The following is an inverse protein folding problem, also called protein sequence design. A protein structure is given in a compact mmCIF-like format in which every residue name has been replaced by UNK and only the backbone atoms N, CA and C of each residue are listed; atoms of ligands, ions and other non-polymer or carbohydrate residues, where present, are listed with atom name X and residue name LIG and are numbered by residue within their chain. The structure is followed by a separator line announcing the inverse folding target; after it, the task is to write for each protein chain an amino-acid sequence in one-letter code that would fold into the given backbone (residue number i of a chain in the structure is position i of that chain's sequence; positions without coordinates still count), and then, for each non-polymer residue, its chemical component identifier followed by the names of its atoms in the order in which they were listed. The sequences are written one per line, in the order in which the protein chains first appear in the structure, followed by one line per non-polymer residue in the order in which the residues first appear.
data_IF_366519414664
#
_entry.id   IF_366519414664
#
_cell.length_a   1.000
_cell.length_b   1.000
_cell.length_c   1.000
_cell.angle_alpha   90.00
_cell.angle_beta   90.00
_cell.angle_gamma   90.00
#
_symmetry.space_group_name_H-M   'P 1'
#
loop_
_entity.id
_entity.type
_entity.pdbx_description
1 polymer ?
#
# COMPACT_ATOMS: atom_id res chain seq x y z
N UNK A 1 16.34 23.22 16.90
CA UNK A 1 14.84 23.02 16.46
C UNK A 1 13.99 23.64 15.48
N UNK A 2 14.77 24.01 14.32
CA UNK A 2 14.02 24.58 13.07
C UNK A 2 12.00 24.29 13.06
N UNK A 3 11.40 25.47 13.49
CA UNK A 3 9.85 24.69 12.88
C UNK A 3 9.52 24.74 12.09
N UNK A 4 9.39 23.58 11.23
CA UNK A 4 8.57 22.96 10.28
C UNK A 4 7.14 23.75 10.11
N UNK A 5 6.79 24.99 9.28
CA UNK A 5 5.91 25.42 8.74
C UNK A 5 5.38 24.38 7.99
N UNK A 6 3.80 24.46 7.22
CA UNK A 6 2.82 23.50 6.73
C UNK A 6 3.98 22.94 5.28
N UNK A 7 4.68 24.25 4.54
CA UNK A 7 5.26 23.65 3.44
C UNK A 7 7.07 23.08 4.06
N UNK A 8 7.09 22.85 4.77
CA UNK A 8 8.67 22.20 5.52
C UNK A 8 8.06 20.33 5.73
N UNK A 9 6.59 20.94 6.08
CA UNK A 9 6.26 19.33 6.51
C UNK A 9 5.88 18.02 5.45
N UNK A 10 5.48 18.72 4.08
CA UNK A 10 5.79 18.04 2.73
C UNK A 10 6.76 17.94 2.28
N UNK A 11 7.83 18.99 2.46
CA UNK A 11 9.33 18.79 1.93
C UNK A 11 9.89 17.25 2.72
N UNK A 12 9.72 17.35 4.59
CA UNK A 12 10.40 16.60 4.68
C UNK A 12 9.82 15.16 4.42
N UNK A 13 8.18 14.69 4.30
CA UNK A 13 7.63 13.50 4.11
C UNK A 13 8.07 13.23 2.58
N UNK A 14 8.23 14.16 1.48
CA UNK A 14 8.51 13.73 0.32
C UNK A 14 10.85 13.03 0.24
N UNK A 15 11.28 13.63 1.51
CA UNK A 15 12.81 13.50 1.37
C UNK A 15 12.83 11.99 2.15
N UNK A 16 11.77 11.88 2.99
CA UNK A 16 11.58 10.31 3.73
C UNK A 16 11.48 9.44 3.12
N UNK A 17 10.23 9.91 2.15
CA UNK A 17 9.87 8.79 0.90
C UNK A 17 10.67 8.56 -0.22
N UNK A 18 11.38 9.44 -0.46
CA UNK A 18 12.92 9.27 -1.17
C UNK A 18 13.64 8.05 -0.83
N UNK A 19 14.05 8.28 0.69
CA UNK A 19 14.49 7.78 1.20
C UNK A 19 14.64 5.99 1.20
N UNK A 20 13.18 5.66 0.75
CA UNK A 20 12.66 4.50 1.19
C UNK A 20 12.82 3.94 -0.50
N UNK A 21 13.05 4.19 -1.15
CA UNK A 21 13.37 4.40 -2.83
C UNK A 21 12.22 4.62 -3.20
N UNK A 22 11.68 5.46 -3.13
CA UNK A 22 10.15 6.00 -3.72
C UNK A 22 10.78 7.01 -4.74
N UNK A 23 10.40 7.36 -6.00
CA UNK A 23 10.44 8.84 -6.94
C UNK A 23 9.89 9.65 -6.80
N UNK A 24 10.11 11.05 -6.51
CA UNK A 24 9.73 12.20 -5.62
C UNK A 24 9.07 13.07 -6.76
N UNK A 25 7.87 13.13 -7.62
CA UNK A 25 7.37 13.95 -8.14
C UNK A 25 6.04 15.35 -7.71
N UNK A 26 6.14 16.50 -8.20
CA UNK A 26 5.37 17.10 -8.12
C UNK A 26 3.91 17.36 -8.78
N UNK A 27 3.19 17.68 -7.81
CA UNK A 27 1.42 17.73 -8.07
C UNK A 27 1.35 18.22 -10.35
N UNK A 28 2.32 19.99 -9.61
CA UNK A 28 1.83 20.23 -10.93
C UNK A 28 2.46 20.25 -12.40
N UNK A 29 4.00 19.56 -12.14
CA UNK A 29 4.54 19.25 -12.98
C UNK A 29 4.61 17.71 -14.17
N UNK A 30 3.67 17.09 -13.37
CA UNK A 30 2.39 15.86 -13.96
C UNK A 30 1.25 15.93 -14.86
N UNK A 31 0.62 17.34 -14.61
CA UNK A 31 -0.35 17.59 -14.78
C UNK A 31 -0.81 17.43 -16.41
N UNK A 32 -1.96 17.62 -16.72
CA UNK A 32 -2.37 17.51 -18.17
C UNK A 32 -1.76 18.90 -19.06
N UNK A 33 -1.55 19.80 -18.01
CA UNK A 33 -0.80 20.80 -18.33
C UNK A 33 0.65 21.35 -17.92
N UNK A 34 1.14 20.24 -17.46
CA UNK A 34 2.83 20.30 -17.16
C UNK A 34 3.47 20.20 -17.94
N UNK A 35 4.59 20.58 -17.40
CA UNK A 35 6.04 20.15 -18.43
C UNK A 35 6.16 18.28 -18.67
N UNK A 36 6.00 18.03 -17.61
CA UNK A 36 6.30 16.19 -17.53
C UNK A 36 4.63 15.55 -17.53
N UNK A 37 3.78 16.00 -18.10
CA UNK A 37 2.70 15.77 -18.47
C UNK A 37 2.57 14.25 -18.50
N UNK A 38 1.61 13.47 -17.79
CA UNK A 38 1.89 11.70 -17.77
C UNK A 38 0.03 11.80 -17.52
N UNK A 39 -0.53 12.77 -17.23
CA UNK A 39 -1.72 12.52 -17.80
C UNK A 39 -2.28 13.18 -18.47
N UNK A 40 -3.82 13.29 -19.49
CA UNK A 40 -4.09 13.82 -20.16
C UNK A 40 -5.53 14.79 -19.76
N UNK A 41 -5.86 14.10 -18.81
CA UNK A 41 -6.69 14.84 -17.95
C UNK A 41 -6.93 14.41 -16.10
N UNK A 42 -7.60 16.01 -15.88
CA UNK A 42 -7.68 15.29 -14.09
C UNK A 42 -8.38 14.39 -14.03
N UNK A 43 -9.46 13.80 -14.42
CA UNK A 43 -9.50 12.76 -14.20
C UNK A 43 -9.38 11.81 -14.40
N UNK A 44 -8.36 11.75 -14.81
CA UNK A 44 -7.15 10.35 -14.78
C UNK A 44 -6.59 10.27 -13.33
N UNK A 45 -7.33 9.17 -12.52
CA UNK A 45 -6.50 8.91 -11.41
C UNK A 45 -5.47 7.75 -11.74
N UNK A 46 -4.88 6.97 -12.18
CA UNK A 46 -4.53 6.07 -12.68
C UNK A 46 -3.07 6.67 -13.82
N UNK A 47 -2.36 6.36 -13.85
CA UNK A 47 -0.86 6.52 -14.52
C UNK A 47 -0.72 5.69 -15.78
N UNK A 48 -1.50 6.12 -16.42
CA UNK A 48 -2.03 4.96 -17.67
C UNK A 48 -0.97 3.94 -18.44
N UNK A 49 0.51 4.70 -18.79
CA UNK A 49 1.55 4.59 -18.76
C UNK A 49 2.28 3.70 -18.05
N UNK A 50 2.79 3.98 -16.89
CA UNK A 50 3.03 2.99 -15.91
C UNK A 50 2.38 2.01 -15.37
N UNK A 51 1.41 1.96 -15.78
CA UNK A 51 0.22 0.79 -15.23
C UNK A 51 0.50 -0.58 -16.56
N UNK A 52 0.58 0.12 -17.92
CA UNK A 52 0.69 -0.88 -19.29
C UNK A 52 2.39 -1.12 -19.11
N UNK A 53 3.61 -0.58 -18.62
CA UNK A 53 4.87 -0.86 -18.52
C UNK A 53 4.95 -1.65 -17.27
N UNK A 54 3.96 -1.32 -16.33
CA UNK A 54 3.88 -2.77 -14.89
C UNK A 54 3.66 -4.16 -15.28
N UNK A 55 2.33 -3.66 -16.11
CA UNK A 55 1.70 -5.31 -16.78
C UNK A 55 2.65 -5.72 -18.08
N UNK A 56 3.06 -5.16 -18.91
CA UNK A 56 4.00 -5.66 -19.56
C UNK A 56 5.32 -6.62 -18.64
N UNK A 57 5.94 -5.85 -18.11
CA UNK A 57 7.43 -6.02 -17.41
C UNK A 57 6.68 -7.42 -16.52
N UNK A 58 5.32 -7.11 -15.91
CA UNK A 58 5.08 -7.94 -14.97
C UNK A 58 4.73 -9.80 -15.58
N UNK A 59 4.35 -9.54 -16.63
CA UNK A 59 4.03 -10.52 -17.53
C UNK A 59 4.44 -10.59 -18.85
N UNK A 60 5.57 -11.10 -19.40
CA UNK A 60 6.07 -11.36 -20.30
C UNK A 60 5.58 -12.65 -21.56
N UNK A 61 5.38 -13.34 -20.55
CA UNK A 61 4.15 -14.44 -21.50
C UNK A 61 2.72 -14.25 -21.97
N UNK A 62 2.51 -13.15 -21.51
CA UNK A 62 1.01 -12.59 -21.56
C UNK A 62 0.81 -11.89 -23.23
N UNK A 63 0.16 -12.33 -23.93
CA UNK A 63 -0.20 -11.41 -25.06
C UNK A 63 -0.80 -9.85 -25.04
N UNK A 64 -0.38 -9.19 -26.31
CA UNK A 64 -0.49 -7.93 -26.24
C UNK A 64 -2.15 -7.52 -25.50
N UNK A 65 -3.58 -8.50 -26.32
CA UNK A 65 -5.01 -8.11 -25.77
C UNK A 65 -4.89 -8.57 -24.90
N UNK A 66 -4.44 -9.35 -24.27
CA UNK A 66 -4.83 -9.76 -22.80
C UNK A 66 -4.20 -8.67 -21.76
N UNK A 67 -3.41 -8.30 -22.20
CA UNK A 67 -2.71 -7.33 -21.06
C UNK A 67 -3.77 -5.78 -21.11
N UNK A 68 -4.05 -6.00 -22.02
CA UNK A 68 -4.95 -4.65 -22.72
C UNK A 68 -6.25 -4.72 -22.04
N UNK A 69 -6.78 -6.08 -21.92
CA UNK A 69 -8.07 -6.76 -21.55
C UNK A 69 -7.73 -6.45 -20.03
N UNK A 70 -6.65 -6.33 -19.27
CA UNK A 70 -6.09 -6.42 -17.69
C UNK A 70 -6.28 -4.93 -17.34
N UNK A 71 -5.48 -3.58 -18.18
CA UNK A 71 -5.60 -2.50 -18.42
C UNK A 71 -7.05 -1.88 -18.11
N UNK A 72 -7.83 -2.77 -19.31
CA UNK A 72 -9.21 -2.00 -19.03
C UNK A 72 -10.09 -2.44 -17.76
N UNK A 73 -9.79 -3.39 -16.97
CA UNK A 73 -10.06 -4.24 -15.69
C UNK A 73 -9.90 -3.33 -15.06
N UNK A 74 -8.47 -2.72 -14.64
CA UNK A 74 -8.00 -2.22 -13.35
C UNK A 74 -8.44 -1.27 -12.76
N UNK A 75 -8.69 -0.33 -13.64
CA UNK A 75 -9.06 1.06 -13.13
C UNK A 75 -10.72 0.94 -12.58
N UNK A 76 -11.49 0.02 -13.17
CA UNK A 76 -12.92 -0.11 -13.33
C UNK A 76 -13.39 -1.48 -12.81
N UNK A 77 -12.85 -1.35 -11.07
CA UNK A 77 -13.18 -2.46 -10.29
C UNK A 77 -14.81 -2.28 -10.47
N UNK A 78 -15.17 -4.06 -10.49
CA UNK A 78 -16.67 -4.20 -10.37
C UNK A 78 -17.09 -4.05 -8.83
N UNK A 79 -18.62 -3.52 -8.64
CA UNK A 79 -19.44 -3.83 -7.50
C UNK A 79 -20.26 -2.26 -7.53
N UNK A 80 -21.24 -2.61 -6.88
CA UNK A 80 -22.69 -1.47 -6.50
C UNK A 80 -22.38 -0.21 -5.48
N UNK A 81 -21.31 -0.41 -4.73
CA UNK A 81 -20.90 0.21 -3.73
C UNK A 81 -19.41 0.66 -3.93
N UNK A 82 -18.94 1.54 -3.43
CA UNK A 82 -17.16 2.02 -3.17
C UNK A 82 -16.83 1.15 -2.44
N UNK A 83 -16.96 0.31 -1.17
CA UNK A 83 -16.79 -0.69 -0.56
C UNK A 83 -16.40 -2.09 -1.67
N UNK A 84 -17.57 -2.21 -1.96
CA UNK A 84 -17.61 -3.60 -3.58
C UNK A 84 -16.63 -3.19 -4.17
N UNK A 85 -16.50 -2.41 -4.94
CA UNK A 85 -15.13 -1.46 -5.90
C UNK A 85 -13.88 -2.03 -5.41
N UNK A 86 -13.79 -1.64 -3.80
CA UNK A 86 -12.36 -1.69 -3.08
C UNK A 86 -12.11 -3.15 -2.89
N UNK A 87 -12.54 -3.56 -2.55
CA UNK A 87 -12.66 -5.11 -2.21
C UNK A 87 -12.23 -6.12 -3.80
N UNK A 88 -13.14 -5.49 -4.94
CA UNK A 88 -12.74 -6.12 -6.16
C UNK A 88 -11.42 -6.05 -6.60
N UNK A 89 -10.72 -4.12 -6.08
CA UNK A 89 -9.71 -3.79 -6.89
C UNK A 89 -8.64 -5.22 -6.11
N UNK A 90 -9.03 -5.04 -4.62
CA UNK A 90 -7.91 -5.57 -3.96
C UNK A 90 -7.58 -7.15 -4.05
N UNK A 91 -8.67 -7.55 -4.71
CA UNK A 91 -8.52 -8.97 -5.27
C UNK A 91 -7.52 -9.17 -6.41
N UNK A 92 -7.84 -8.12 -7.59
CA UNK A 92 -7.20 -8.09 -8.41
C UNK A 92 -6.03 -7.55 -8.10
N UNK A 93 -5.75 -6.85 -7.30
CA UNK A 93 -4.16 -6.68 -6.70
C UNK A 93 -3.02 -7.57 -6.11
N UNK A 94 -3.87 -8.67 -5.10
CA UNK A 94 -3.33 -9.65 -4.88
C UNK A 94 -3.43 -11.01 -5.36
N UNK A 95 -4.59 -11.76 -6.07
CA UNK A 95 -4.64 -12.57 -7.13
C UNK A 95 -4.56 -12.55 -8.57
N UNK A 96 -4.50 -11.01 -9.13
CA UNK A 96 -4.05 -10.85 -10.07
C UNK A 96 -5.49 -10.34 -11.02
N UNK A 97 -5.12 -10.18 -12.08
CA UNK A 97 -6.52 -10.06 -12.95
C UNK A 97 -7.13 -10.62 -14.23
N UNK A 98 -8.27 -11.39 -14.27
CA UNK A 98 -8.55 -12.79 -15.21
C UNK A 98 -8.16 -11.95 -16.40
N UNK A 99 -7.93 -12.84 -17.20
CA UNK A 99 -7.59 -12.61 -18.61
C UNK A 99 -8.09 -13.83 -19.65
N UNK A 100 -9.04 -13.17 -20.42
CA UNK A 100 -8.79 -14.09 -21.53
C UNK A 100 -8.37 -14.19 -23.29
N UNK A 101 -7.23 -15.08 -23.68
CA UNK A 101 -7.10 -14.81 -24.91
C UNK A 101 -6.84 -15.79 -25.75
N UNK A 102 -6.63 -15.76 -27.21
CA UNK A 102 -6.73 -16.36 -28.05
C UNK A 102 -5.35 -17.59 -28.34
N UNK A 103 -5.33 -18.26 -28.07
CA UNK A 103 -3.70 -19.41 -28.62
C UNK A 103 -4.08 -19.22 -30.37
N UNK A 104 -2.25 -19.50 -30.56
CA UNK A 104 -2.21 -19.85 -32.18
C UNK A 104 -2.63 -21.30 -32.37
N UNK A 105 -3.37 -21.72 -31.49
CA UNK A 105 -4.18 -22.92 -32.28
C UNK A 105 -5.45 -22.90 -32.18
N UNK A 106 -6.21 -22.07 -32.08
CA UNK A 106 -7.42 -21.41 -32.51
C UNK A 106 -8.57 -21.56 -30.49
N UNK A 107 -7.75 -22.23 -29.71
CA UNK A 107 -8.38 -21.92 -28.57
C UNK A 107 -8.58 -21.00 -27.67
N UNK A 108 -8.87 -21.11 -26.50
CA UNK A 108 -9.14 -19.50 -26.09
C UNK A 108 -8.40 -19.93 -24.37
N UNK A 109 -7.35 -19.66 -24.03
CA UNK A 109 -6.63 -19.90 -22.92
C UNK A 109 -7.55 -18.94 -21.43
N UNK A 110 -7.52 -18.89 -20.63
CA UNK A 110 -7.42 -18.17 -19.39
C UNK A 110 -6.28 -18.16 -18.63
N UNK A 111 -5.87 -16.81 -18.22
CA UNK A 111 -5.12 -16.92 -17.05
C UNK A 111 -5.01 -15.30 -16.37
N UNK A 112 -4.17 -15.02 -15.11
CA UNK A 112 -3.95 -14.50 -14.13
C UNK A 112 -2.65 -13.23 -14.80
N UNK A 113 -3.21 -12.19 -15.06
CA UNK A 113 -2.44 -11.23 -15.30
C UNK A 113 -1.29 -10.34 -13.60
N UNK A 114 -0.33 -10.43 -13.65
CA UNK A 114 -0.17 -9.92 -11.73
C UNK A 114 0.49 -8.77 -12.11
N UNK A 115 -0.78 -7.48 -11.45
CA UNK A 115 -0.55 -6.32 -10.83
C UNK A 115 0.24 -6.13 -10.31
N UNK A 116 1.37 -6.54 -9.49
CA UNK A 116 2.79 -6.04 -8.59
C UNK A 116 2.93 -7.45 -8.37
N UNK A 117 4.33 -6.80 -8.18
CA UNK A 117 5.34 -8.18 -8.03
C UNK A 117 5.50 -8.16 -6.29
N UNK A 118 5.46 -9.03 -5.87
CA UNK A 118 4.99 -8.86 -4.54
C UNK A 118 6.56 -9.54 -3.98
N UNK A 119 7.16 -10.46 -4.57
CA UNK A 119 8.31 -11.15 -3.85
C UNK A 119 10.02 -10.00 -4.30
N UNK A 120 9.60 -9.39 -5.28
CA UNK A 120 10.58 -8.69 -5.73
C UNK A 120 10.05 -7.22 -5.91
N UNK A 121 10.48 -6.36 -4.45
CA UNK A 121 9.72 -5.34 -4.68
C UNK A 121 10.36 -4.33 -5.65
N UNK A 122 11.66 -4.40 -5.97
CA UNK A 122 12.44 -3.32 -6.95
C UNK A 122 11.85 -3.64 -8.43
N UNK A 123 11.06 -4.71 -8.67
CA UNK A 123 10.49 -5.01 -9.94
C UNK A 123 9.43 -4.07 -10.37
N UNK A 124 8.63 -3.41 -9.23
CA UNK A 124 7.81 -2.07 -9.27
C UNK A 124 8.20 -0.85 -9.47
N UNK A 125 7.32 -0.07 -10.07
CA UNK A 125 7.18 1.23 -10.77
C UNK A 125 7.13 1.60 -9.33
N UNK A 126 7.49 2.56 -8.57
CA UNK A 126 7.50 3.55 -7.03
C UNK A 126 7.62 5.08 -7.34
N UNK A 127 6.42 5.46 -6.84
CA UNK A 127 6.60 7.20 -6.79
C UNK A 127 5.62 7.91 -6.38
N UNK A 128 6.00 8.86 -5.11
CA UNK A 128 5.19 9.89 -4.35
C UNK A 128 5.37 10.89 -5.47
N UNK A 129 3.58 11.54 -4.81
CA UNK A 129 3.38 12.87 -5.82
C UNK A 129 3.02 13.58 -4.68
N UNK A 130 3.54 14.70 -4.94
CA UNK A 130 2.71 15.85 -3.86
C UNK A 130 2.00 16.49 -4.63
N UNK A 131 0.55 17.18 -3.96
CA UNK A 131 -0.36 17.98 -4.74
C UNK A 131 -0.78 17.94 -5.77
N UNK A 132 -1.47 16.21 -5.54
CA UNK A 132 -1.96 15.34 -6.27
C UNK A 132 -3.56 15.92 -6.71
N UNK A 133 -3.83 16.81 -8.31
CA UNK A 133 -4.71 17.55 -8.44
C UNK A 133 -6.25 16.19 -8.96
N UNK A 134 -7.14 15.87 -8.70
CA UNK A 134 -8.25 15.32 -9.73
C UNK A 134 -9.31 15.93 -9.46
N UNK A 135 -10.31 15.70 -10.22
CA UNK A 135 -11.24 16.09 -11.10
C UNK A 135 -12.42 14.66 -11.13
N UNK A 136 -13.71 15.40 -10.38
CA UNK A 136 -14.46 13.97 -10.45
C UNK A 136 -16.00 14.83 -10.68
N UNK A 137 -16.95 14.25 -11.80
CA UNK A 137 -18.37 15.44 -11.54
C UNK A 137 -17.39 17.12 -11.66
N UNK A 138 -18.27 17.32 -10.82
CA UNK A 138 -17.85 19.18 -10.34
C UNK A 138 -16.63 19.28 -9.31
N UNK A 139 -16.51 18.32 -8.70
CA UNK A 139 -15.74 18.70 -7.63
C UNK A 139 -13.94 18.27 -7.98
N UNK A 140 -13.22 19.34 -7.39
CA UNK A 140 -12.03 19.69 -7.97
C UNK A 140 -10.98 19.29 -6.37
N UNK A 141 -10.51 18.64 -6.56
CA UNK A 141 -9.57 17.83 -5.09
C UNK A 141 -8.52 18.20 -5.19
N UNK A 142 -7.45 18.05 -4.66
CA UNK A 142 -6.08 17.99 -4.09
C UNK A 142 -5.33 17.39 -3.27
N UNK A 143 -5.30 16.35 -3.13
CA UNK A 143 -5.13 15.40 -2.17
C UNK A 143 -3.28 15.92 -1.44
N UNK A 144 -3.02 15.40 -0.80
CA UNK A 144 -1.39 16.75 0.01
C UNK A 144 -0.40 15.27 -1.02
N UNK A 145 -0.24 14.19 -0.95
CA UNK A 145 0.41 13.50 -1.15
C UNK A 145 -0.55 12.19 -1.52
N UNK A 146 0.07 11.32 -2.69
CA UNK A 146 -0.45 10.21 -3.40
C UNK A 146 0.27 9.70 -3.50
N UNK A 147 0.74 8.04 -3.43
CA UNK A 147 1.88 6.99 -3.38
C UNK A 147 1.06 6.30 -4.46
N UNK A 148 2.04 6.21 -5.73
CA UNK A 148 1.81 4.99 -6.63
C UNK A 148 2.49 3.96 -6.62
N UNK A 149 2.16 3.05 -7.00
CA UNK A 149 2.69 1.55 -7.27
C UNK A 149 2.10 1.18 -8.79
N UNK A 150 3.55 1.01 -9.63
CA UNK A 150 2.87 0.66 -11.11
C UNK A 150 1.62 1.44 -11.77
N UNK A 151 1.51 2.75 -11.64
CA UNK A 151 0.93 3.85 -12.15
C UNK A 151 -0.61 3.75 -10.97
N UNK A 152 -0.71 2.90 -10.52
CA UNK A 152 -1.96 2.62 -9.72
C UNK A 152 -1.77 3.34 -7.80
N UNK A 153 -2.69 4.42 -7.45
CA UNK A 153 -2.86 5.14 -6.36
C UNK A 153 -3.38 4.93 -5.26
N UNK A 154 -2.07 3.38 -4.42
CA UNK A 154 -2.53 2.40 -3.60
C UNK A 154 -2.05 3.17 -1.99
N UNK A 155 -1.75 4.58 -2.01
CA UNK A 155 -1.93 5.25 -0.61
C UNK A 155 -2.28 6.86 -0.85
N UNK A 156 -2.88 7.16 0.39
CA UNK A 156 -3.29 8.91 0.04
C UNK A 156 -2.94 9.57 1.21
N UNK A 157 -2.04 10.42 1.62
CA UNK A 157 -1.69 10.86 2.79
C UNK A 157 -2.02 12.83 2.87
N UNK A 158 -3.14 12.70 3.82
CA UNK A 158 -3.63 14.06 4.05
C UNK A 158 -2.49 14.63 5.57
N UNK A 159 -2.48 16.11 5.29
CA UNK A 159 -1.35 16.60 6.03
C UNK A 159 -2.21 17.84 6.68
N UNK A 160 -2.34 18.29 7.59
CA UNK A 160 -1.99 19.45 8.38
C UNK A 160 -1.12 20.43 8.99
N UNK A 161 -1.36 21.56 9.02
CA UNK A 161 -0.29 22.47 9.37
C UNK A 161 0.03 22.25 10.76
N UNK A 162 0.97 21.88 11.28
CA UNK A 162 1.27 21.75 12.61
C UNK A 162 1.14 23.37 13.80
N UNK A 163 1.14 24.30 12.84
CA UNK A 163 1.14 25.32 13.53
C UNK A 163 -0.23 26.40 13.54
N UNK A 164 -1.46 25.20 12.98
CA UNK A 164 -2.89 25.62 13.37
C UNK A 164 -3.31 24.68 13.89
N UNK A 165 -3.82 25.77 15.64
CA UNK A 165 -4.32 24.83 16.38
C UNK A 165 -5.37 24.60 16.23
N UNK A 166 -6.45 24.99 14.85
CA UNK A 166 -8.02 24.52 14.36
C UNK A 166 -7.19 23.29 13.83
N UNK A 167 -6.24 23.00 13.10
CA UNK A 167 -5.95 21.97 12.15
C UNK A 167 -5.63 20.93 12.93
N UNK A 168 -6.82 20.27 13.84
CA UNK A 168 -6.44 19.08 14.57
C UNK A 168 -6.16 17.96 13.32
N UNK A 169 -5.46 16.55 13.71
CA UNK A 169 -5.60 15.10 12.82
C UNK A 169 -7.39 14.30 12.37
N UNK A 170 -8.08 15.13 13.24
CA UNK A 170 -9.70 14.99 12.87
C UNK A 170 -10.17 15.95 12.07
N UNK A 171 -9.72 17.13 12.02
CA UNK A 171 -10.03 18.01 10.77
C UNK A 171 -9.20 16.68 9.24
N UNK A 172 -8.17 16.59 9.51
CA UNK A 172 -7.33 15.99 8.34
C UNK A 172 -8.42 14.63 7.54
N UNK A 173 -8.99 13.85 8.93
CA UNK A 173 -9.79 12.84 9.12
C UNK A 173 -11.39 12.65 8.16
N UNK A 174 -11.51 14.19 8.21
CA UNK A 174 -12.56 14.84 8.13
C UNK A 174 -12.79 15.12 6.30
N UNK A 175 -11.26 15.97 6.19
CA UNK A 175 -10.90 16.03 4.70
C UNK A 175 -11.04 14.82 3.53
N UNK A 176 -10.13 13.46 4.11
CA UNK A 176 -10.41 12.30 3.94
C UNK A 176 -12.09 11.94 3.65
N UNK A 177 -13.27 11.78 4.40
CA UNK A 177 -14.04 11.82 4.43
C UNK A 177 -14.67 12.66 3.15
N UNK A 178 -14.45 13.61 2.94
CA UNK A 178 -14.88 14.67 1.88
C UNK A 178 -14.72 14.06 0.37
N UNK A 179 -13.50 13.71 0.72
CA UNK A 179 -12.50 12.92 -0.55
C UNK A 179 -13.07 11.97 -1.20
N UNK A 180 -13.25 11.23 -0.19
CA UNK A 180 -13.89 9.54 -0.37
C UNK A 180 -15.51 9.74 -1.19
N UNK A 181 -16.32 10.90 -0.83
CA UNK A 181 -17.48 10.90 -1.67
C UNK A 181 -17.73 11.52 -2.63
N UNK A 182 -16.68 12.65 -2.82
CA UNK A 182 -16.53 13.46 -3.93
C UNK A 182 -15.52 13.03 -4.98
N UNK A 183 -14.82 11.57 -4.83
CA UNK A 183 -13.67 11.36 -5.66
C UNK A 183 -13.68 9.90 -5.44
N UNK A 184 -15.11 9.15 -5.59
CA UNK A 184 -15.14 7.69 -5.66
C UNK A 184 -14.25 6.46 -6.36
N UNK A 185 -13.61 7.34 -7.60
CA UNK A 185 -12.70 6.92 -8.67
C UNK A 185 -11.33 6.63 -8.42
N UNK A 186 -10.88 7.35 -7.42
CA UNK A 186 -9.64 7.51 -6.58
C UNK A 186 -9.53 6.69 -5.78
N UNK A 187 -10.80 6.61 -4.76
CA UNK A 187 -10.82 6.07 -3.66
C UNK A 187 -11.06 4.53 -3.71
N UNK A 188 -11.71 4.08 -4.90
CA UNK A 188 -12.10 3.19 -5.28
C UNK A 188 -10.63 1.93 -5.06
N UNK A 189 -9.47 2.63 -5.50
CA UNK A 189 -8.37 2.03 -6.05
C UNK A 189 -7.26 2.01 -4.73
N UNK A 190 -7.14 2.98 -3.62
CA UNK A 190 -6.63 2.89 -2.35
C UNK A 190 -6.70 1.55 -1.41
N UNK A 191 -5.45 1.40 -1.30
CA UNK A 191 -5.13 -0.05 -0.14
C UNK A 191 -4.97 0.90 1.71
N UNK A 192 -4.48 1.94 1.72
CA UNK A 192 -4.08 2.65 3.00
C UNK A 192 -4.21 4.63 2.79
N UNK A 193 -4.39 4.73 3.92
CA UNK A 193 -4.99 6.21 4.04
C UNK A 193 -4.04 6.87 5.13
N UNK A 194 -3.52 8.08 5.25
CA UNK A 194 -2.99 8.61 6.36
C UNK A 194 -3.25 9.63 6.57
N UNK A 195 -3.15 10.23 7.60
CA UNK A 195 -3.71 11.59 8.42
C UNK A 195 -2.47 12.18 9.33
N UNK A 196 -2.06 13.27 9.11
CA UNK A 196 -1.23 13.87 9.96
C UNK A 196 -1.39 15.19 10.48
N UNK A 197 -1.30 15.83 11.69
CA UNK A 197 -1.74 16.89 12.12
C UNK A 197 -0.15 17.68 12.30
N UNK A 198 1.09 16.74 11.76
CA UNK A 198 2.88 16.90 12.15
C UNK A 198 2.96 16.35 13.42
N UNK A 199 1.53 16.35 14.63
CA UNK A 199 2.03 16.01 16.15
C UNK A 199 1.66 14.52 16.02
N UNK A 200 0.40 14.42 15.77
CA UNK A 200 0.16 12.83 15.51
C UNK A 200 -0.21 12.25 14.18
N UNK A 201 0.00 11.01 14.01
CA UNK A 201 0.06 10.57 12.51
C UNK A 201 -0.80 9.24 12.75
N UNK A 202 -1.78 9.03 11.95
CA UNK A 202 -2.71 7.54 11.66
C UNK A 202 -2.50 7.38 10.47
N UNK A 203 -2.70 6.33 10.78
CA UNK A 203 -3.05 4.85 9.68
C UNK A 203 -4.27 3.98 9.55
N UNK A 204 -5.05 4.18 8.41
CA UNK A 204 -6.47 3.60 8.50
C UNK A 204 -6.94 3.18 7.00
N UNK A 205 -7.98 2.49 6.66
CA UNK A 205 -8.61 2.06 5.47
C UNK A 205 -9.78 2.98 5.03
N UNK A 206 -10.60 2.64 3.83
CA UNK A 206 -10.99 3.16 3.17
C UNK A 206 -12.46 3.13 3.86
N UNK A 207 -12.64 2.13 4.99
CA UNK A 207 -14.13 1.94 5.89
C UNK A 207 -13.98 2.20 6.97
N UNK A 208 -12.57 2.63 7.28
CA UNK A 208 -12.28 3.07 9.00
C UNK A 208 -12.34 3.69 9.70
N UNK A 209 -13.97 3.98 10.43
CA UNK A 209 -14.08 4.84 11.51
C UNK A 209 -12.71 5.18 12.25
N UNK A 210 -13.59 6.40 12.98
CA UNK A 210 -12.04 7.26 13.53
C UNK A 210 -11.39 6.51 14.55
N UNK A 211 -11.99 5.86 15.36
CA UNK A 211 -11.59 4.71 16.28
C UNK A 211 -10.00 4.14 15.74
N UNK A 212 -10.30 3.46 14.59
CA UNK A 212 -9.81 2.51 13.59
C UNK A 212 -8.28 3.35 12.93
N UNK A 213 -8.78 4.59 12.90
CA UNK A 213 -7.33 4.86 12.16
C UNK A 213 -6.12 4.94 13.85
N UNK A 214 -5.32 4.29 13.73
CA UNK A 214 -4.26 4.00 14.60
C UNK A 214 -2.85 4.43 14.11
N UNK A 215 -2.10 4.61 15.34
CA UNK A 215 -0.94 5.18 15.54
C UNK A 215 -0.06 3.99 14.43
N UNK A 216 1.45 3.95 14.03
CA UNK A 216 2.04 3.29 14.00
C UNK A 216 3.33 3.98 15.13
N UNK A 217 4.05 3.10 15.82
CA UNK A 217 4.81 3.33 16.57
C UNK A 217 6.59 2.98 16.39
N UNK A 218 6.71 1.95 15.27
CA UNK A 218 8.04 1.58 15.23
C UNK A 218 8.55 1.16 13.84
N UNK A 219 9.45 1.44 13.68
CA UNK A 219 10.00 1.60 12.30
C UNK A 219 10.01 -0.17 11.69
N UNK A 220 11.02 -0.43 12.87
CA UNK A 220 11.61 -2.21 12.44
C UNK A 220 10.74 -3.27 13.58
N UNK A 221 10.15 -3.30 14.54
CA UNK A 221 9.54 -3.93 15.36
C UNK A 221 10.10 -4.13 16.63
N UNK A 222 10.94 -4.20 16.42
CA UNK A 222 11.71 -4.15 17.95
C UNK A 222 11.44 -3.27 19.01
N UNK A 223 11.83 -2.06 19.32
CA UNK A 223 11.07 -1.06 19.87
C UNK A 223 10.37 -0.27 19.75
N UNK A 224 9.59 0.70 20.73
CA UNK A 224 8.75 1.91 20.03
C UNK A 224 9.66 2.82 20.29
N UNK A 225 9.80 3.28 19.03
CA UNK A 225 10.63 4.94 18.68
C UNK A 225 10.35 5.74 20.11
N UNK A 226 11.36 7.10 20.07
CA UNK A 226 11.26 7.92 21.37
C UNK A 226 10.23 8.98 20.96
N UNK A 227 9.24 9.34 22.10
CA UNK A 227 8.99 10.53 21.68
C UNK A 227 9.39 11.86 21.65
N UNK A 228 10.76 11.56 21.13
CA UNK A 228 11.30 13.17 20.57
C UNK A 228 11.20 12.67 18.70
N UNK A 229 10.80 11.86 18.56
CA UNK A 229 11.06 11.26 17.15
C UNK A 229 9.56 11.88 16.48
N UNK A 230 9.52 11.90 15.18
CA UNK A 230 8.22 12.79 14.73
C UNK A 230 7.05 11.29 14.33
N UNK A 231 6.36 11.08 14.90
CA UNK A 231 5.17 9.93 14.25
C UNK A 231 5.07 9.92 12.91
N UNK A 232 4.80 11.36 12.10
CA UNK A 232 5.07 10.73 10.86
C UNK A 232 6.22 10.32 10.55
N UNK A 233 7.50 10.17 10.72
CA UNK A 233 8.46 9.73 9.76
C UNK A 233 8.44 8.14 10.34
N UNK A 234 8.06 7.88 11.83
CA UNK A 234 8.15 6.51 12.09
C UNK A 234 6.85 5.68 11.57
N UNK A 235 6.27 6.34 11.09
CA UNK A 235 5.14 5.75 10.42
C UNK A 235 5.17 5.88 8.90
N UNK A 236 6.13 6.67 8.40
CA UNK A 236 6.36 6.82 6.93
C UNK A 236 7.47 5.29 6.77
N UNK A 237 8.79 5.59 7.57
CA UNK A 237 9.31 4.59 7.21
C UNK A 237 9.18 3.46 7.73
N UNK A 238 8.30 3.18 8.79
CA UNK A 238 7.59 1.76 9.26
C UNK A 238 6.61 1.47 8.09
N UNK A 239 5.73 1.72 7.42
CA UNK A 239 5.03 1.44 6.53
C UNK A 239 5.07 1.22 5.30
N UNK A 240 5.96 2.46 4.78
CA UNK A 240 6.04 2.83 3.28
C UNK A 240 7.64 2.25 2.51
N UNK A 241 7.83 1.20 3.74
CA UNK A 241 9.35 0.78 2.97
C UNK A 241 8.73 -0.44 2.04
N UNK A 242 9.48 -0.59 1.17
CA UNK A 242 9.12 -1.45 -0.59
C UNK A 242 8.32 -2.63 -0.27
N UNK A 243 8.94 -3.10 0.66
CA UNK A 243 8.87 -4.56 0.67
C UNK A 243 7.25 -4.68 1.97
N UNK A 244 7.76 -3.93 2.86
CA UNK A 244 6.55 -4.12 4.23
C UNK A 244 5.35 -3.41 3.37
N UNK A 245 4.94 -2.51 2.56
CA UNK A 245 3.88 -2.29 1.96
C UNK A 245 2.82 -2.91 1.42
N UNK A 246 3.90 -3.72 0.57
CA UNK A 246 3.39 -5.00 -0.14
C UNK A 246 3.06 -5.71 0.38
N UNK A 247 4.00 -6.11 1.56
CA UNK A 247 3.26 -7.34 2.69
C UNK A 247 2.07 -6.86 3.45
N UNK A 248 1.69 -5.47 4.03
CA UNK A 248 0.80 -4.73 4.27
C UNK A 248 -0.52 -5.44 3.36
N UNK A 249 -0.59 -4.78 2.05
CA UNK A 249 -1.60 -5.06 1.16
C UNK A 249 -1.64 -6.55 1.33
N UNK A 250 -0.93 -7.48 0.57
CA UNK A 250 -0.87 -8.80 0.58
C UNK A 250 -1.73 -9.45 1.51
N UNK A 251 -1.22 -9.42 2.74
CA UNK A 251 -0.89 -10.38 3.55
C UNK A 251 -1.58 -9.82 5.46
N UNK A 252 -1.60 -8.47 5.46
CA UNK A 252 -2.33 -8.00 6.40
C UNK A 252 -3.48 -6.82 6.29
N UNK A 253 -3.86 -7.34 5.03
CA UNK A 253 -5.77 -6.10 5.03
C UNK A 253 -6.43 -7.45 4.66
N UNK A 254 -7.47 -7.33 5.09
CA UNK A 254 -8.74 -8.62 5.03
C UNK A 254 -9.86 -7.58 5.10
N UNK A 255 -11.36 -7.92 4.49
CA UNK A 255 -12.66 -7.54 4.36
C UNK A 255 -13.24 -8.56 5.05
N UNK A 256 -14.03 -7.95 5.89
CA UNK A 256 -14.94 -8.66 6.54
C UNK A 256 -16.48 -8.34 6.24
N UNK A 257 -17.32 -9.40 6.46
CA UNK A 257 -18.46 -9.09 5.82
C UNK A 257 -19.10 -10.39 6.68
N UNK A 258 -19.95 -9.34 7.43
CA UNK A 258 -20.74 -9.77 8.69
C UNK A 258 -22.19 -10.63 8.31
N UNK A 259 -22.55 -10.33 6.82
CA UNK A 259 -23.72 -11.11 6.30
C UNK A 259 -24.85 -10.25 6.43
N UNK A 260 -25.03 -8.77 7.12
CA UNK A 260 -25.47 -7.29 7.25
C UNK A 260 -25.44 -6.84 5.65
N UNK A 261 -24.46 -6.76 4.89
CA UNK A 261 -24.22 -6.24 3.58
C UNK A 261 -23.40 -5.05 3.99
N UNK A 262 -23.28 -5.00 5.30
CA UNK A 262 -21.59 -4.41 5.60
C UNK A 262 -20.50 -4.74 5.27
N UNK A 263 -19.46 -3.98 4.44
CA UNK A 263 -18.46 -4.62 4.37
C UNK A 263 -17.17 -3.99 5.06
N UNK A 264 -16.40 -4.38 5.81
CA UNK A 264 -15.55 -3.71 6.69
C UNK A 264 -13.74 -4.25 5.75
N UNK A 265 -13.12 -3.07 5.61
CA UNK A 265 -11.68 -3.07 4.96
C UNK A 265 -10.70 -2.88 6.13
N UNK A 266 -9.96 -3.80 6.63
CA UNK A 266 -9.50 -3.85 7.98
C UNK A 266 -7.90 -4.05 7.53
N UNK A 267 -6.79 -3.43 8.14
CA UNK A 267 -5.48 -3.53 8.07
C UNK A 267 -4.75 -3.91 9.33
N UNK A 268 -3.63 -4.50 9.64
CA UNK A 268 -3.07 -5.03 10.44
C UNK A 268 -2.36 -3.75 11.45
N UNK A 269 -2.73 -3.91 13.05
CA UNK A 269 -1.97 -3.12 13.53
C UNK A 269 -0.02 -3.30 14.06
N UNK A 270 0.77 -2.15 13.70
CA UNK A 270 1.59 -2.17 14.24
C UNK A 270 2.09 -3.63 14.65
N UNK A 271 1.93 -3.96 15.49
CA UNK A 271 1.69 -4.97 16.75
C UNK A 271 1.40 -6.52 15.83
N UNK A 272 0.07 -6.21 15.34
CA UNK A 272 -0.37 -7.56 14.87
C UNK A 272 1.00 -7.99 14.00
N UNK A 273 1.42 -6.85 13.17
CA UNK A 273 2.38 -6.90 11.72
C UNK A 273 3.56 -7.68 12.39
N UNK A 274 4.17 -6.97 13.48
CA UNK A 274 5.94 -7.05 13.64
C UNK A 274 5.57 -8.52 14.74
N UNK A 275 4.59 -8.99 15.14
CA UNK A 275 4.28 -10.56 16.24
C UNK A 275 4.19 -11.38 14.86
N UNK A 276 3.64 -11.44 13.95
CA UNK A 276 3.27 -12.55 13.04
C UNK A 276 4.48 -12.77 12.52
N UNK A 277 5.52 -11.35 12.38
CA UNK A 277 6.51 -11.88 11.29
C UNK A 277 7.57 -12.45 11.54
N UNK A 278 7.80 -11.91 13.49
CA UNK A 278 8.80 -12.66 14.13
C UNK A 278 7.91 -14.09 14.39
N UNK A 279 6.78 -14.43 14.53
CA UNK A 279 6.20 -15.59 14.45
C UNK A 279 6.81 -16.59 13.56
N UNK A 280 6.63 -15.80 12.07
CA UNK A 280 6.97 -16.86 10.42
C UNK A 280 8.49 -16.86 11.02
N UNK A 281 9.39 -15.99 11.06
CA UNK A 281 10.82 -15.95 11.37
C UNK A 281 11.30 -17.39 11.98
N UNK A 282 10.72 -17.45 12.96
CA UNK A 282 11.29 -18.33 13.98
C UNK A 282 10.31 -19.55 13.90
N UNK A 283 10.12 -20.06 13.44
CA UNK A 283 8.93 -21.38 12.32
C UNK A 283 9.93 -21.56 11.50
N UNK A 284 10.65 -21.03 10.43
CA UNK A 284 11.57 -21.11 9.36
C UNK A 284 12.77 -21.55 9.95
N UNK A 285 13.21 -20.98 11.39
CA UNK A 285 14.43 -21.17 11.67
C UNK A 285 14.23 -22.68 12.82
N UNK A 286 12.94 -22.80 13.43
CA UNK A 286 12.86 -24.28 13.56
C UNK A 286 12.62 -25.48 12.81
N UNK A 287 12.51 -24.91 11.91
CA UNK A 287 12.00 -25.51 10.70
C UNK A 287 13.44 -26.40 9.75
N UNK A 288 14.43 -26.00 9.89
CA UNK A 288 16.08 -25.84 9.25
C UNK A 288 16.03 -25.33 7.94
N UNK A 289 15.10 -24.59 7.82
CA UNK A 289 15.08 -23.50 6.57
C UNK A 289 16.08 -22.61 6.74
N UNK A 290 17.28 -22.62 5.45
CA UNK A 290 18.43 -20.81 5.69
C UNK A 290 17.51 -19.67 5.58
N UNK A 291 17.36 -19.14 6.50
CA UNK A 291 17.00 -17.87 6.39
C UNK A 291 17.91 -17.30 5.21
N UNK A 292 17.47 -17.01 4.03
CA UNK A 292 17.55 -15.69 3.35
C UNK A 292 17.45 -14.49 4.05
N UNK A 293 19.02 -14.17 4.10
CA UNK A 293 18.64 -12.68 4.77
C UNK A 293 18.45 -11.74 3.77
N UNK A 294 17.19 -11.45 3.96
CA UNK A 294 16.92 -10.23 3.56
C UNK A 294 17.51 -9.32 4.34
N UNK A 295 18.32 -8.90 3.97
CA UNK A 295 19.29 -8.00 4.75
C UNK A 295 18.74 -6.68 4.97
N UNK A 296 18.04 -6.37 5.44
CA UNK A 296 17.98 -4.59 6.56
C UNK A 296 19.31 -4.12 6.76
N UNK A 297 19.97 -3.79 6.49
CA UNK A 297 21.22 -3.61 6.33
C UNK A 297 21.89 -2.52 7.75
N UNK A 298 21.22 -3.03 8.35
CA UNK A 298 22.30 -2.49 10.08
C UNK A 298 21.45 -3.79 11.03
N UNK A 299 22.26 -4.57 12.26
CA UNK A 299 22.04 -4.79 12.90
C UNK A 299 22.29 -6.81 13.21
N UNK A 300 23.45 -6.89 13.37
CA UNK A 300 23.95 -8.35 13.43
C UNK A 300 23.65 -8.49 15.11
N UNK A 301 22.32 -10.04 15.29
CA UNK A 301 22.47 -10.63 16.33
C UNK A 301 23.74 -11.75 16.42
N UNK A 302 25.00 -11.80 17.02
CA UNK A 302 25.92 -13.39 17.35
C UNK A 302 24.89 -13.58 18.13
N UNK A 303 24.41 -15.01 17.90
CA UNK A 303 24.66 -16.60 19.06
C UNK A 303 25.07 -17.49 18.19
N UNK A 304 25.86 -18.37 19.34
CA UNK A 304 26.82 -19.43 18.95
C UNK A 304 26.46 -20.50 18.12
N UNK A 305 27.86 -21.02 16.90
CA UNK A 305 27.82 -21.86 16.33
C UNK A 305 27.95 -23.19 16.86
N UNK A 306 26.93 -23.97 16.37
CA UNK A 306 27.46 -25.53 16.38
C UNK A 306 27.09 -25.88 14.56
N UNK A 307 27.81 -27.10 14.59
CA UNK A 307 28.22 -27.82 13.24
C UNK A 307 27.26 -28.72 13.03
N UNK A 308 26.89 -28.57 11.37
CA UNK A 308 26.64 -29.51 10.73
C UNK A 308 25.48 -30.76 10.21
N UNK A 309 24.33 -30.73 9.85
CA UNK A 309 24.26 -31.24 8.95
C UNK A 309 23.26 -31.13 7.52
N UNK A 310 23.60 -31.52 6.46
CA UNK A 310 23.01 -31.36 5.09
C UNK A 310 21.62 -30.45 4.66
N UNK A 311 20.77 -29.61 4.69
CA UNK A 311 19.31 -29.01 4.60
C UNK A 311 18.08 -29.74 3.68
N UNK A 312 17.52 -30.47 3.47
CA UNK A 312 16.44 -30.70 2.89
C UNK A 312 16.02 -29.41 2.03
N UNK A 313 14.81 -29.52 0.82
CA UNK A 313 14.18 -28.71 0.22
C UNK A 313 13.20 -28.10 1.35
N UNK A 314 12.86 -26.40 1.48
CA UNK A 314 12.11 -25.50 2.39
C UNK A 314 10.91 -26.12 1.92
N UNK A 315 10.06 -26.30 2.76
CA UNK A 315 8.13 -26.13 2.94
C UNK A 315 7.66 -25.00 3.31
N UNK A 316 7.16 -24.29 2.06
CA UNK A 316 6.09 -22.87 2.24
C UNK A 316 5.42 -23.03 3.03
N UNK A 317 4.74 -24.47 3.72
CA UNK A 317 2.90 -24.01 4.16
C UNK A 317 3.13 -23.43 5.25
N UNK A 318 4.84 -23.39 6.34
CA UNK A 318 4.37 -22.79 7.56
C UNK A 318 4.13 -21.62 7.57
N UNK A 319 4.32 -20.82 6.67
CA UNK A 319 4.56 -18.89 6.44
C UNK A 319 2.65 -18.94 6.55
N UNK A 320 2.38 -19.37 5.36
CA UNK A 320 0.87 -19.31 4.52
C UNK A 320 0.21 -19.92 6.32
N UNK A 321 0.47 -20.90 6.69
CA UNK A 321 -0.39 -21.14 8.28
C UNK A 321 -0.61 -20.37 9.65
N UNK A 322 0.43 -19.05 9.06
CA UNK A 322 0.41 -18.22 10.58
C UNK A 322 -0.21 -17.00 9.65
N UNK A 323 -0.48 -16.32 8.21
CA UNK A 323 -0.83 -15.31 7.96
C UNK A 323 -2.37 -15.59 7.82
N UNK A 324 -2.45 -17.41 7.48
CA UNK A 324 -4.15 -17.54 8.07
C UNK A 324 -4.46 -17.15 9.24
N UNK A 325 -3.62 -18.18 10.07
CA UNK A 325 -4.13 -17.70 11.48
C UNK A 325 -4.26 -16.24 11.97
N UNK A 326 -3.21 -15.54 11.46
CA UNK A 326 -3.32 -13.77 11.60
C UNK A 326 -5.00 -13.24 10.95
N UNK A 327 -5.41 -13.86 9.66
CA UNK A 327 -6.45 -13.51 9.46
C UNK A 327 -8.37 -13.96 10.16
N UNK A 328 -7.59 -15.23 10.76
CA UNK A 328 -8.64 -15.65 11.74
C UNK A 328 -8.39 -14.82 13.09
N UNK A 329 -6.81 -14.73 13.40
CA UNK A 329 -7.59 -13.61 14.71
C UNK A 329 -8.02 -12.22 14.52
N UNK A 330 -7.43 -11.33 13.47
CA UNK A 330 -7.91 -10.72 13.29
C UNK A 330 -9.69 -10.49 13.05
N UNK A 331 -10.50 -11.48 12.46
CA UNK A 331 -11.38 -12.08 12.86
C UNK A 331 -12.31 -12.24 14.18
N UNK A 332 -11.81 -12.68 15.24
CA UNK A 332 -11.59 -12.64 16.54
C UNK A 332 -11.68 -11.36 17.61
N UNK A 333 -10.21 -10.69 17.59
CA UNK A 333 -9.99 -9.50 18.09
C UNK A 333 -10.77 -8.18 17.81
N UNK A 334 -12.08 -8.61 17.10
CA UNK A 334 -12.73 -6.97 16.90
C UNK A 334 -14.35 -7.33 17.95
N UNK A 335 -13.88 -7.75 19.22
CA UNK A 335 -14.88 -7.62 20.19
C UNK A 335 -14.89 -6.71 21.14
#
# INVERSE_FOLDING_TARGET
MRSLGGSGVGEAVLAWLGSLGWAVKHGPEFAPEGRFAERQDYREVVLAQRLRDGLARLNPDLPAEALEDAFRKIPNPEGATLEARTRAFHRMLVDGVTVEYRRPDGTIAGSQARILDFEEPENNDWLAVNQFTVSEGRHLRRPDIVLFVDGLPLAIVELKNPVDEEATIWTAFQQLQTYKMELPTLFSLNELLVISDGLETRLGTLTAGREWFKPWRTILGEQVEDIGVSQLEVLLKGVFDRWRFLLLIRDFTVFEDDGSGKLDKKVAGYHQFHAVRVAVEETLRAGGGQTGTMADARGRHEAGRRAGRRAPHCDRRSEVLFIDVWKLAVMVDCI
#
